data_IF_718548145416
#
_entry.id   IF_718548145416
#
_cell.length_a   1.000
_cell.length_b   1.000
_cell.length_c   1.000
_cell.angle_alpha   90.00
_cell.angle_beta   90.00
_cell.angle_gamma   90.00
#
_symmetry.space_group_name_H-M   'P 1'
#
loop_
_entity.id
_entity.type
_entity.pdbx_description
1 polymer ?
#
# COMPACT_ATOMS: atom_id res chain seq x y z
N UNK A 1 8.19 0.31 6.72
CA UNK A 1 8.77 -0.92 5.86
C UNK A 1 9.31 -0.19 4.76
N UNK A 2 10.66 -0.13 4.70
CA UNK A 2 10.74 0.74 3.54
C UNK A 2 11.87 0.36 2.28
N UNK A 3 12.15 0.58 1.17
CA UNK A 3 13.18 -0.25 0.22
C UNK A 3 14.33 0.59 -0.15
N UNK A 4 15.49 0.36 0.02
CA UNK A 4 16.67 0.37 -0.61
C UNK A 4 16.99 1.18 -1.91
N UNK A 5 16.14 0.89 -2.46
CA UNK A 5 16.08 1.58 -4.40
C UNK A 5 15.17 2.15 -4.24
N UNK A 6 14.60 2.62 -3.43
CA UNK A 6 13.73 3.87 -3.81
C UNK A 6 14.34 5.06 -2.77
N UNK A 7 15.49 6.02 -2.98
CA UNK A 7 15.95 6.59 -2.19
C UNK A 7 15.51 8.51 -2.20
N UNK A 8 14.50 8.90 -2.90
CA UNK A 8 14.01 9.80 -3.22
C UNK A 8 12.72 10.23 -1.90
N UNK A 9 12.40 8.79 -1.26
CA UNK A 9 11.23 9.57 -0.20
C UNK A 9 11.30 10.20 0.57
N UNK A 10 10.92 11.05 0.58
CA UNK A 10 10.91 12.30 1.87
C UNK A 10 10.24 11.71 3.31
N UNK A 11 11.04 12.20 4.36
CA UNK A 11 10.71 12.45 5.61
C UNK A 11 9.06 12.66 6.08
N UNK A 12 8.97 13.86 5.03
CA UNK A 12 7.18 14.45 5.56
C UNK A 12 6.67 13.78 4.88
N UNK A 13 6.61 12.95 3.79
CA UNK A 13 5.59 11.79 3.14
C UNK A 13 5.75 10.52 4.19
N UNK A 14 6.91 10.14 4.57
CA UNK A 14 6.70 9.19 6.09
C UNK A 14 5.97 9.96 7.13
N UNK A 15 6.11 10.85 7.78
CA UNK A 15 4.85 11.52 8.61
C UNK A 15 3.46 11.33 8.70
N UNK A 16 3.18 11.81 7.52
CA UNK A 16 1.41 11.90 7.26
C UNK A 16 1.54 10.21 6.54
N UNK A 17 2.23 8.94 6.83
CA UNK A 17 2.08 7.96 6.56
C UNK A 17 1.58 7.35 7.94
N UNK A 18 2.42 7.74 8.75
CA UNK A 18 2.80 7.73 10.38
C UNK A 18 1.09 8.42 10.71
N UNK A 19 1.05 9.01 10.39
CA UNK A 19 -0.37 10.02 11.16
C UNK A 19 -1.73 8.97 10.28
N UNK A 20 -1.93 8.32 9.54
CA UNK A 20 -2.77 8.17 8.49
C UNK A 20 -2.66 6.65 9.24
N UNK A 21 -1.72 6.58 9.88
CA UNK A 21 -2.39 4.77 10.55
C UNK A 21 -3.08 4.40 11.14
N UNK A 22 -4.41 3.61 11.43
CA UNK A 22 -5.25 3.83 12.02
C UNK A 22 -4.35 3.02 13.32
N UNK A 23 -5.16 2.66 14.81
CA UNK A 23 -4.89 2.23 15.70
C UNK A 23 -4.93 0.58 15.42
N UNK A 24 -4.02 -0.04 15.37
CA UNK A 24 -3.72 -1.81 15.35
C UNK A 24 -3.83 -2.06 13.97
N UNK A 25 -4.43 -0.92 12.94
CA UNK A 25 -4.04 -1.18 11.56
C UNK A 25 -3.10 -0.73 11.04
N UNK A 26 -2.87 -0.83 9.33
CA UNK A 26 -1.67 -0.52 8.61
C UNK A 26 -1.88 1.20 7.96
N UNK A 27 -0.98 1.70 7.75
CA UNK A 27 -0.88 2.39 7.06
C UNK A 27 0.22 2.44 6.12
N UNK A 28 -0.22 2.54 4.13
CA UNK A 28 -0.14 1.74 2.71
C UNK A 28 0.22 3.27 2.25
N UNK A 29 1.48 3.37 1.48
CA UNK A 29 1.27 4.55 0.72
C UNK A 29 1.12 3.83 -0.98
N UNK A 30 0.41 4.76 -1.18
CA UNK A 30 -0.21 4.65 -2.62
C UNK A 30 0.36 5.85 -3.54
N UNK A 31 0.11 5.29 -5.08
CA UNK A 31 0.21 6.16 -6.27
C UNK A 31 -0.63 6.16 -6.87
N UNK A 32 -1.55 7.49 -7.65
CA UNK A 32 -2.21 7.29 -8.97
C UNK A 32 -0.95 7.63 -10.06
N UNK A 33 -1.03 6.30 -11.03
CA UNK A 33 -0.20 6.74 -12.09
C UNK A 33 -1.76 6.53 -13.53
N UNK A 34 -0.78 7.14 -14.58
CA UNK A 34 -1.32 7.19 -15.96
C UNK A 34 -1.39 6.05 -16.36
N UNK A 35 -0.91 4.92 -16.12
CA UNK A 35 -0.37 3.62 -16.68
C UNK A 35 0.10 2.65 -15.69
N UNK A 36 -0.79 2.71 -15.08
CA UNK A 36 -0.62 0.99 -13.84
C UNK A 36 -0.01 -0.29 -14.06
N UNK A 37 0.47 -0.16 -15.34
CA UNK A 37 0.85 -1.88 -15.89
C UNK A 37 2.19 -2.27 -15.18
N UNK A 38 1.17 -3.74 -14.55
CA UNK A 38 2.72 -4.18 -14.23
C UNK A 38 3.05 -4.02 -12.48
N UNK A 39 1.93 -3.52 -12.00
CA UNK A 39 1.26 -3.07 -10.22
C UNK A 39 0.64 -3.74 -9.53
N UNK A 40 1.03 -4.15 -8.71
CA UNK A 40 -0.57 -4.14 -7.91
C UNK A 40 -1.28 -3.01 -7.54
N UNK A 41 -2.83 -3.18 -7.78
CA UNK A 41 -4.30 -2.22 -7.28
C UNK A 41 -4.44 -2.67 -6.07
N UNK A 42 -5.30 -1.16 -5.69
CA UNK A 42 -5.49 -0.67 -4.98
C UNK A 42 -7.07 -0.88 -4.72
N UNK A 43 -7.52 -1.69 -4.45
CA UNK A 43 -9.28 -2.15 -4.57
C UNK A 43 -9.23 -1.60 -3.06
N UNK A 44 -10.61 -0.58 -3.07
CA UNK A 44 -11.38 -0.44 -1.51
C UNK A 44 -12.65 -0.20 -1.90
N UNK A 45 -13.15 -0.30 -0.83
CA UNK A 45 -14.78 -0.55 -0.66
C UNK A 45 -14.55 0.32 1.23
N UNK A 46 -15.77 1.45 0.49
CA UNK A 46 -16.20 2.73 1.65
C UNK A 46 -15.23 3.37 2.46
N UNK A 47 -13.61 3.41 1.22
CA UNK A 47 -12.53 4.13 1.13
C UNK A 47 -11.93 3.28 2.14
N UNK A 48 -12.06 2.53 2.45
CA UNK A 48 -10.96 1.39 3.16
C UNK A 48 -10.05 0.69 2.26
N UNK A 49 -8.84 0.19 2.15
CA UNK A 49 -7.95 -0.68 1.53
C UNK A 49 -8.49 -2.17 1.89
N UNK A 50 -9.13 -2.81 0.82
CA UNK A 50 -9.57 -4.28 1.41
C UNK A 50 -8.82 -5.23 0.24
N UNK A 51 -8.31 -4.87 -0.72
CA UNK A 51 -6.74 -5.98 -1.21
C UNK A 51 -6.24 -5.09 -2.07
N UNK A 52 -5.18 -6.03 -2.24
CA UNK A 52 -3.91 -5.55 -3.36
C UNK A 52 -3.75 -6.55 -4.64
N UNK A 53 -4.60 -6.19 -5.23
CA UNK A 53 -4.60 -7.15 -6.36
C UNK A 53 -2.90 -7.18 -7.64
N UNK A 54 -2.57 -8.16 -7.83
CA UNK A 54 -1.44 -8.13 -9.14
C UNK A 54 -1.92 -8.02 -10.24
N UNK A 55 -0.95 -7.38 -10.66
CA UNK A 55 -1.19 -7.29 -12.83
C UNK A 55 -2.21 -8.84 -13.24
N UNK A 56 -1.23 -9.98 -12.82
CA UNK A 56 -1.54 -11.26 -13.45
C UNK A 56 -2.74 -11.87 -12.70
N UNK A 57 -3.70 -11.10 -11.86
CA UNK A 57 -4.70 -12.02 -10.97
C UNK A 57 -5.90 -10.79 -10.73
N UNK A 58 -5.76 -9.74 -11.45
CA UNK A 58 -6.52 -8.10 -11.37
C UNK A 58 -7.73 -8.96 -13.05
N UNK A 59 -8.52 -8.43 -12.90
CA UNK A 59 -10.10 -8.36 -13.73
C UNK A 59 -9.66 -7.24 -14.12
N UNK A 60 -10.29 -6.90 -15.78
CA UNK A 60 -10.35 -6.15 -16.30
C UNK A 60 -10.42 -4.81 -15.77
N UNK A 61 -11.98 -4.64 -14.63
CA UNK A 61 -12.32 -3.44 -13.88
C UNK A 61 -11.32 -3.33 -12.85
N UNK A 62 -10.61 -4.40 -12.34
CA UNK A 62 -9.55 -4.22 -11.94
C UNK A 62 -8.56 -3.21 -12.28
N UNK A 63 -7.73 -4.23 -13.15
CA UNK A 63 -6.63 -3.24 -13.95
C UNK A 63 -6.98 -1.77 -14.53
N UNK A 64 -7.84 -1.37 -14.48
CA UNK A 64 -8.44 -0.24 -14.84
C UNK A 64 -8.34 1.03 -13.36
N UNK A 65 -7.63 0.64 -12.50
CA UNK A 65 -7.43 1.00 -11.02
C UNK A 65 -6.59 1.66 -11.04
N UNK A 66 -6.36 3.09 -11.29
CA UNK A 66 -4.56 4.18 -11.08
C UNK A 66 -4.04 3.81 -10.01
N UNK A 67 -5.18 3.57 -9.09
CA UNK A 67 -4.41 3.74 -7.74
C UNK A 67 -3.16 2.36 -7.49
N UNK A 68 -2.24 2.59 -7.24
CA UNK A 68 -1.11 1.02 -7.15
C UNK A 68 -0.59 0.92 -5.49
N UNK A 69 -0.54 0.16 -5.27
CA UNK A 69 1.15 -0.54 -4.35
C UNK A 69 2.21 0.03 -4.37
N UNK A 70 2.74 0.73 -3.62
CA UNK A 70 4.32 0.77 -3.77
C UNK A 70 5.17 0.52 -2.57
N UNK A 71 4.67 -1.31 -2.08
CA UNK A 71 4.89 -1.72 -1.22
C UNK A 71 5.17 -1.38 0.22
N UNK A 72 5.47 0.08 0.14
CA UNK A 72 5.74 1.05 1.48
C UNK A 72 4.32 0.69 2.53
N UNK A 73 4.38 0.70 3.81
CA UNK A 73 3.99 0.53 4.91
C UNK A 73 4.39 0.92 6.29
N UNK A 74 3.43 1.68 7.16
CA UNK A 74 3.68 1.27 9.12
C UNK A 74 2.47 0.47 9.28
N UNK A 75 2.84 -0.29 10.54
CA UNK A 75 2.74 -0.98 11.53
C UNK A 75 3.10 -1.08 12.38
N UNK A 76 1.75 -1.28 13.74
CA UNK A 76 2.55 -1.85 15.24
C UNK A 76 3.48 -2.72 15.14
N UNK A 77 5.04 -2.83 15.66
CA UNK A 77 5.61 -3.99 15.81
C UNK A 77 4.91 -5.45 16.29
N UNK A 78 4.34 -5.13 17.13
CA UNK A 78 3.17 -6.20 17.83
C UNK A 78 2.05 -7.00 17.09
N UNK A 79 1.79 -6.00 15.88
CA UNK A 79 1.11 -6.78 14.84
C UNK A 79 1.59 -6.94 13.95
N UNK A 80 2.86 -6.88 13.17
CA UNK A 80 3.33 -7.56 12.44
C UNK A 80 4.14 -8.85 12.94
N UNK A 81 4.20 -8.69 14.38
CA UNK A 81 4.77 -9.99 14.83
C UNK A 81 3.15 -11.04 14.68
N UNK A 82 2.48 -10.74 15.02
CA UNK A 82 1.38 -11.31 15.04
C UNK A 82 0.83 -12.09 13.95
N UNK A 83 0.50 -11.16 12.56
CA UNK A 83 0.45 -11.55 10.95
C UNK A 83 1.34 -12.30 10.57
N UNK A 84 3.28 -12.03 11.11
CA UNK A 84 4.02 -12.79 10.32
C UNK A 84 3.95 -14.31 11.21
N UNK A 85 3.78 -14.34 12.40
CA UNK A 85 3.48 -15.58 12.90
C UNK A 85 3.14 -17.16 12.15
N UNK A 86 3.99 -17.62 11.92
CA UNK A 86 3.60 -18.86 10.79
C UNK A 86 3.72 -20.18 11.57
#
# INVERSE_FOLDING_TARGET
MLYGDVPLITSETLEALLDAQPEGGVGLLTVVLDNPTGYGRIVRENGSVVAIVEQKDASEEQKAIQEINTGVLVADGKDLKRWLST
#
